data_IF_618849105769
#
_entry.id   IF_618849105769
#
_cell.length_a   1.000
_cell.length_b   1.000
_cell.length_c   1.000
_cell.angle_alpha   90.00
_cell.angle_beta   90.00
_cell.angle_gamma   90.00
#
_symmetry.space_group_name_H-M   'P 1'
#
loop_
_entity.id
_entity.type
_entity.pdbx_description
1 polymer ?
#
# COMPACT_ATOMS: atom_id res chain seq x y z
N UNK A 1 6.84 -6.76 1.22
CA UNK A 1 5.96 -5.74 0.38
C UNK A 1 5.60 -4.31 0.56
N UNK A 2 5.69 -3.06 -0.51
CA UNK A 2 5.61 -1.82 -0.41
C UNK A 2 4.22 -1.80 0.92
N UNK A 3 4.23 -0.80 2.02
CA UNK A 3 3.35 -0.32 2.44
C UNK A 3 2.51 0.45 2.18
N UNK A 4 2.78 1.72 1.10
CA UNK A 4 2.91 2.81 0.36
C UNK A 4 2.59 2.42 -0.94
N UNK A 5 2.11 3.58 -1.24
CA UNK A 5 2.22 4.05 -2.79
C UNK A 5 3.75 4.29 -3.45
N UNK A 6 4.93 4.17 -2.99
CA UNK A 6 6.04 4.48 -2.63
C UNK A 6 6.07 4.01 -3.95
N UNK A 7 6.32 3.19 -4.34
CA UNK A 7 6.83 1.63 -4.91
C UNK A 7 6.47 2.54 -6.38
N UNK A 8 5.24 3.10 -6.53
CA UNK A 8 4.66 4.05 -7.31
C UNK A 8 5.71 4.12 -8.68
N UNK A 9 6.88 5.37 -7.63
CA UNK A 9 7.60 6.19 -8.16
C UNK A 9 8.39 5.06 -9.28
N UNK A 10 9.23 3.94 -8.82
CA UNK A 10 10.03 3.02 -9.22
C UNK A 10 9.12 2.35 -10.59
N UNK A 11 7.91 1.95 -10.70
CA UNK A 11 7.43 1.66 -11.59
C UNK A 11 7.35 2.76 -12.77
N UNK A 12 6.39 4.32 -12.39
CA UNK A 12 6.98 5.02 -13.39
C UNK A 12 8.33 5.22 -14.06
N UNK A 13 9.54 4.99 -13.54
CA UNK A 13 10.27 5.22 -13.95
C UNK A 13 10.87 3.74 -15.33
N UNK A 14 10.70 2.75 -14.44
CA UNK A 14 11.18 1.12 -14.86
C UNK A 14 9.87 0.46 -16.19
N UNK A 15 8.47 0.71 -15.52
CA UNK A 15 7.64 -0.22 -16.04
C UNK A 15 6.50 1.04 -16.54
N UNK A 16 6.28 1.76 -16.72
CA UNK A 16 4.73 2.59 -16.95
C UNK A 16 3.17 1.78 -17.47
N UNK A 17 3.84 0.95 -18.29
CA UNK A 17 2.65 0.21 -18.50
C UNK A 17 1.78 -0.66 -17.13
N UNK A 18 2.87 -1.16 -16.14
CA UNK A 18 2.52 -2.17 -15.26
C UNK A 18 1.99 -1.47 -14.26
N UNK A 19 2.24 0.03 -14.01
CA UNK A 19 1.66 1.70 -13.39
C UNK A 19 0.50 1.59 -13.33
N UNK A 20 -0.22 1.84 -15.08
CA UNK A 20 -1.75 2.34 -14.88
C UNK A 20 -2.14 0.64 -14.76
N UNK A 21 -1.78 -0.70 -15.28
CA UNK A 21 -2.84 -1.52 -14.76
C UNK A 21 -2.58 -2.12 -12.91
N UNK A 22 -1.86 -1.12 -12.45
CA UNK A 22 -1.86 -1.19 -10.77
C UNK A 22 -3.28 -0.44 -10.28
N UNK A 23 -2.79 1.34 -10.76
CA UNK A 23 -3.73 1.80 -10.52
C UNK A 23 -4.96 1.83 -10.28
N UNK A 24 -5.41 1.20 -12.19
CA UNK A 24 -6.59 1.06 -12.96
C UNK A 24 -7.52 -0.60 -11.85
N UNK A 25 -6.35 -1.22 -11.92
CA UNK A 25 -6.86 -2.64 -11.23
C UNK A 25 -6.79 -3.34 -9.57
N UNK A 26 -5.71 -2.92 -9.01
CA UNK A 26 -4.79 -3.46 -7.91
C UNK A 26 -5.51 -2.34 -6.85
N UNK A 27 -5.68 -1.03 -7.11
CA UNK A 27 -5.43 0.27 -6.37
C UNK A 27 -6.76 0.12 -5.25
N UNK A 28 -6.64 0.75 -3.94
CA UNK A 28 -8.26 0.50 -3.49
C UNK A 28 -9.68 0.75 -3.84
N UNK A 29 -10.36 0.39 -3.56
CA UNK A 29 -11.97 0.39 -3.92
C UNK A 29 -12.21 2.53 -4.14
N UNK A 30 -11.92 3.03 -2.82
CA UNK A 30 -12.22 4.19 -2.81
C UNK A 30 -10.94 5.49 -3.84
N UNK A 31 -9.99 4.69 -3.92
CA UNK A 31 -9.35 5.36 -4.70
C UNK A 31 -9.52 5.32 -6.44
N UNK A 32 -9.89 4.05 -6.62
CA UNK A 32 -10.69 3.58 -7.79
C UNK A 32 -11.91 4.72 -8.33
N UNK A 33 -12.89 5.08 -7.17
CA UNK A 33 -13.97 6.08 -7.45
C UNK A 33 -13.78 7.25 -7.27
N UNK A 34 -12.37 7.75 -6.93
CA UNK A 34 -11.63 9.28 -6.85
C UNK A 34 -11.11 9.02 -8.29
N UNK A 35 -10.52 8.64 -9.03
CA UNK A 35 -9.62 8.72 -10.38
C UNK A 35 -11.19 8.54 -11.45
N UNK A 36 -12.29 7.64 -11.27
CA UNK A 36 -13.51 7.65 -11.73
C UNK A 36 -14.29 8.74 -11.94
N UNK A 37 -14.55 9.28 -10.34
CA UNK A 37 -14.75 10.66 -10.42
C UNK A 37 -13.78 11.73 -11.07
N UNK A 38 -12.91 11.55 -11.05
CA UNK A 38 -12.39 12.60 -12.42
C UNK A 38 -11.56 12.91 -13.79
N UNK A 39 -12.22 11.32 -13.87
CA UNK A 39 -12.85 11.23 -15.50
C UNK A 39 -14.04 11.31 -15.92
N UNK A 40 -15.11 11.62 -15.17
CA UNK A 40 -16.21 11.79 -15.15
C UNK A 40 -16.17 13.73 -14.72
N UNK A 41 -15.56 14.20 -14.35
CA UNK A 41 -15.43 15.56 -14.24
C UNK A 41 -14.66 16.18 -15.27
N UNK A 42 -13.77 15.29 -15.95
CA UNK A 42 -12.88 15.74 -17.21
C UNK A 42 -11.66 16.97 -16.82
N UNK A 43 -11.17 16.02 -15.97
CA UNK A 43 -10.23 16.62 -15.40
C UNK A 43 -8.64 15.44 -15.55
N UNK A 44 -9.09 14.65 -15.86
CA UNK A 44 -8.18 13.24 -16.47
C UNK A 44 -9.28 12.74 -17.78
N UNK A 45 -8.70 12.57 -19.05
CA UNK A 45 -9.12 11.86 -19.85
C UNK A 45 -9.24 10.24 -19.86
N UNK A 46 -8.40 9.49 -19.11
CA UNK A 46 -7.76 8.14 -18.47
C UNK A 46 -6.52 8.30 -17.69
N UNK A 47 -6.59 6.83 -16.90
CA UNK A 47 -5.33 6.55 -16.07
C UNK A 47 -4.33 6.66 -16.29
N UNK A 48 -3.47 6.47 -18.02
CA UNK A 48 -2.70 6.79 -18.46
C UNK A 48 -2.01 8.45 -18.44
N UNK A 49 -3.14 9.10 -18.71
CA UNK A 49 -2.90 10.68 -18.58
C UNK A 49 -2.23 11.19 -17.10
N UNK A 50 -2.44 10.43 -16.13
CA UNK A 50 -1.22 11.19 -14.95
C UNK A 50 -0.05 10.62 -15.29
N UNK A 51 0.76 9.49 -15.79
CA UNK A 51 1.84 9.18 -15.79
C UNK A 51 2.20 10.33 -17.15
N UNK A 52 1.45 10.20 -18.19
CA UNK A 52 1.78 12.01 -19.03
C UNK A 52 2.54 12.90 -18.14
N UNK A 53 1.42 13.21 -17.50
CA UNK A 53 1.42 14.62 -16.85
C UNK A 53 2.85 14.50 -15.69
N UNK A 54 3.15 13.24 -14.90
CA UNK A 54 4.11 13.32 -14.60
C UNK A 54 5.43 13.06 -15.42
N UNK A 55 5.57 12.89 -16.68
CA UNK A 55 6.45 12.99 -17.21
C UNK A 55 6.79 14.42 -17.91
N UNK A 56 5.76 14.88 -18.52
CA UNK A 56 5.40 16.49 -18.89
C UNK A 56 5.93 17.70 -17.90
N UNK A 57 5.22 17.09 -16.55
CA UNK A 57 6.23 18.13 -15.72
C UNK A 57 7.24 17.60 -14.75
N UNK A 58 7.91 16.77 -15.23
CA UNK A 58 9.08 16.41 -14.46
C UNK A 58 8.92 15.81 -12.94
N UNK A 59 7.49 15.35 -12.78
CA UNK A 59 7.22 15.18 -11.32
C UNK A 59 7.17 13.45 -11.01
N UNK A 60 7.02 13.32 -9.50
CA UNK A 60 6.33 12.34 -9.48
C UNK A 60 4.95 11.57 -9.75
N UNK A 61 4.97 10.66 -9.85
CA UNK A 61 3.02 10.08 -9.92
C UNK A 61 2.53 10.23 -8.85
N UNK A 62 2.73 10.39 -7.19
CA UNK A 62 2.39 10.21 -5.78
C UNK A 62 1.90 12.31 -5.72
N UNK A 63 2.90 12.67 -6.68
CA UNK A 63 2.70 14.42 -6.78
C UNK A 63 1.70 14.30 -7.49
N UNK A 64 1.83 13.76 -8.54
CA UNK A 64 0.83 14.23 -9.87
C UNK A 64 -0.90 13.92 -9.25
N UNK A 65 -0.62 12.48 -8.56
CA UNK A 65 -1.94 12.32 -7.83
C UNK A 65 -2.27 12.68 -6.29
N UNK A 66 -1.42 13.80 -5.87
CA UNK A 66 -2.19 14.72 -5.01
C UNK A 66 -2.19 15.75 -5.00
N UNK A 67 -1.63 16.30 -6.13
CA UNK A 67 -2.62 17.55 -6.88
C UNK A 67 -3.76 17.50 -7.26
N UNK A 68 -4.09 16.31 -7.56
CA UNK A 68 -5.17 15.33 -8.63
C UNK A 68 -6.17 15.28 -7.12
N UNK A 69 -6.05 15.23 -6.04
CA UNK A 69 -6.88 15.29 -5.02
C UNK A 69 -6.88 13.44 -4.83
N UNK A 70 -6.34 12.38 -5.56
CA UNK A 70 -6.39 11.75 -5.06
C UNK A 70 -5.26 10.71 -4.00
N UNK A 71 -6.05 10.59 -2.66
CA UNK A 71 -5.25 10.39 -1.68
C UNK A 71 -5.24 8.97 -1.59
N UNK A 72 -4.33 7.75 -1.25
CA UNK A 72 -4.29 6.54 -0.64
C UNK A 72 -4.29 6.53 0.72
N UNK A 73 -5.63 6.77 1.58
CA UNK A 73 -5.31 6.79 3.41
C UNK A 73 -5.02 5.23 3.75
N UNK A 74 -4.06 5.29 4.33
CA UNK A 74 -3.81 4.46 5.84
C UNK A 74 -4.84 3.88 6.66
N UNK A 75 -5.30 2.65 5.96
CA UNK A 75 -6.69 2.09 7.08
C UNK A 75 -5.87 2.94 8.32
N UNK A 76 -7.08 2.89 8.89
CA UNK A 76 -7.10 3.47 10.19
C UNK A 76 -7.24 2.29 11.26
N UNK A 77 -7.84 1.31 10.69
CA UNK A 77 -8.83 0.11 11.43
C UNK A 77 -8.97 -0.98 10.57
N UNK A 78 -9.14 -2.22 10.91
CA UNK A 78 -9.15 -3.13 10.23
C UNK A 78 -8.38 -3.93 9.84
N UNK A 79 -8.45 -5.24 9.33
CA UNK A 79 -7.61 -5.98 8.99
C UNK A 79 -6.43 -5.74 8.45
N UNK A 80 -6.32 -4.72 7.33
CA UNK A 80 -5.08 -4.42 6.60
C UNK A 80 -5.00 -3.09 7.33
N UNK A 81 -4.98 -2.77 8.64
CA UNK A 81 -4.35 -1.80 9.19
C UNK A 81 -3.12 -2.28 10.07
N UNK A 82 -2.78 -3.12 10.41
CA UNK A 82 -1.86 -3.61 11.25
C UNK A 82 -1.00 -4.99 10.34
N UNK A 83 -0.42 -5.09 10.41
CA UNK A 83 0.99 -6.48 9.51
C UNK A 83 1.88 -6.63 11.01
N UNK A 84 2.33 -8.18 10.82
CA UNK A 84 3.46 -8.53 11.44
C UNK A 84 4.81 -7.59 11.36
N UNK A 85 5.57 -7.31 12.17
CA UNK A 85 6.45 -6.16 11.98
C UNK A 85 7.50 -7.41 11.16
N UNK A 86 7.71 -8.60 11.61
CA UNK A 86 8.60 -9.64 11.06
C UNK A 86 8.07 -9.71 9.79
N UNK A 87 6.86 -10.75 9.09
CA UNK A 87 6.65 -11.19 8.15
C UNK A 87 5.80 -10.28 7.22
N UNK A 88 5.47 -9.29 7.74
CA UNK A 88 4.32 -8.39 6.95
C UNK A 88 3.02 -9.23 7.05
N UNK A 89 2.51 -10.30 7.15
CA UNK A 89 1.25 -11.07 7.40
C UNK A 89 0.20 -10.26 7.73
N UNK A 90 -0.73 -10.12 7.49
CA UNK A 90 -2.19 -9.41 8.47
C UNK A 90 -3.12 -10.62 9.12
N UNK A 91 -2.42 -11.71 9.57
CA UNK A 91 -2.94 -12.92 10.29
C UNK A 91 -2.82 -13.00 11.75
N UNK A 92 -3.62 -13.36 12.20
CA UNK A 92 -3.24 -13.61 13.69
C UNK A 92 -2.50 -12.60 14.41
N UNK A 93 -2.28 -11.70 14.11
CA UNK A 93 -1.37 -10.39 15.14
C UNK A 93 -1.58 -10.35 16.37
N UNK A 94 -0.76 -10.58 17.42
CA UNK A 94 -1.11 -10.45 18.75
C UNK A 94 -0.12 -8.84 18.85
N UNK A 95 -1.12 -8.18 19.25
CA UNK A 95 -1.07 -6.83 19.91
C UNK A 95 -0.64 -6.46 21.10
N UNK A 96 -1.26 -7.68 21.79
CA UNK A 96 -0.38 -7.61 23.68
C UNK A 96 1.25 -7.32 23.78
N UNK A 97 1.16 -6.58 24.90
CA UNK A 97 2.75 -6.10 25.69
C UNK A 97 3.84 -5.66 24.24
N UNK A 98 2.85 -4.86 23.26
CA UNK A 98 3.65 -4.35 22.27
C UNK A 98 4.67 -5.18 21.20
N UNK A 99 3.99 -6.50 21.09
CA UNK A 99 4.76 -7.45 20.52
C UNK A 99 4.06 -6.72 18.95
N UNK A 100 3.44 -6.55 18.28
CA UNK A 100 2.74 -6.64 17.19
C UNK A 100 3.58 -7.73 15.97
N UNK A 101 3.11 -8.98 16.44
CA UNK A 101 3.78 -10.06 15.22
C UNK A 101 2.73 -11.07 15.53
N UNK A 102 2.62 -11.75 14.05
CA UNK A 102 1.74 -12.71 13.95
C UNK A 102 2.11 -14.00 14.73
N UNK A 103 0.72 -14.66 15.31
CA UNK A 103 1.19 -16.44 15.52
C UNK A 103 1.90 -17.30 15.61
N UNK A 104 2.64 -17.42 13.98
CA UNK A 104 3.47 -17.82 13.82
C UNK A 104 4.95 -17.47 13.83
N UNK A 105 5.07 -16.20 13.83
CA UNK A 105 6.87 -15.76 14.59
C UNK A 105 6.58 -15.70 15.94
N UNK A 106 5.70 -15.52 16.26
CA UNK A 106 5.52 -15.39 17.78
C UNK A 106 6.06 -17.20 18.24
N UNK A 107 5.56 -17.98 17.51
CA UNK A 107 6.09 -19.24 17.69
C UNK A 107 7.61 -19.60 17.75
N UNK A 108 7.97 -19.18 16.39
CA UNK A 108 9.04 -19.54 15.79
C UNK A 108 10.58 -18.52 16.71
N UNK A 109 10.13 -18.00 17.45
CA UNK A 109 10.59 -16.67 18.04
C UNK A 109 10.64 -16.88 19.60
N UNK A 110 9.55 -17.47 19.92
CA UNK A 110 9.00 -17.60 21.49
C UNK A 110 10.21 -17.60 22.48
N UNK A 111 11.19 -18.89 22.40
CA UNK A 111 12.95 -18.76 23.35
C UNK A 111 13.21 -17.36 23.20
N UNK A 112 13.26 -16.30 22.07
CA UNK A 112 14.17 -15.44 21.78
C UNK A 112 13.90 -13.76 22.38
N UNK A 113 11.84 -14.36 23.03
CA UNK A 113 11.22 -13.28 23.45
C UNK A 113 11.19 -13.48 24.92
N UNK A 114 12.13 -14.51 25.31
CA UNK A 114 12.02 -15.10 26.72
C UNK A 114 10.92 -15.66 27.51
N UNK A 115 10.10 -16.54 26.73
CA UNK A 115 9.18 -17.23 26.57
C UNK A 115 10.00 -18.99 27.08
N UNK A 116 9.08 -19.69 27.84
CA UNK A 116 9.10 -20.68 28.03
C UNK A 116 8.63 -21.26 26.92
N UNK A 117 8.85 -22.46 26.68
CA UNK A 117 8.02 -23.13 25.38
C UNK A 117 8.10 -24.50 26.50
N UNK A 118 6.80 -25.28 27.21
CA UNK A 118 6.75 -26.57 27.29
C UNK A 118 6.43 -27.75 26.62
N UNK A 119 6.83 -28.57 26.33
CA UNK A 119 6.72 -30.22 25.98
C UNK A 119 7.37 -30.24 24.55
N UNK A 120 8.49 -28.99 24.59
CA UNK A 120 9.50 -29.71 23.25
C UNK A 120 10.25 -30.80 24.06
#
# INVERSE_FOLDING_TARGET
MPTGWDYLVDLQRNKPGTLAKIIKHNAPRYVKQQIQRLIREGKIKNVQEIAEIAIRENKDVISVLNELGVENKKNKYGKGAIKCAICGSHERIIRLYGLYICGRCFRERAHLLGFKVMGE
#
